data_IF_404340016075
#
_entry.id   IF_404340016075
#
_cell.length_a   1.000
_cell.length_b   1.000
_cell.length_c   1.000
_cell.angle_alpha   90.00
_cell.angle_beta   90.00
_cell.angle_gamma   90.00
#
_symmetry.space_group_name_H-M   'P 1'
#
loop_
_entity.id
_entity.type
_entity.pdbx_description
1 polymer ?
#
# COMPACT_ATOMS: atom_id res chain seq x y z
N UNK A 1 -5.71 -13.96 -19.70
CA UNK A 1 -5.99 -12.54 -19.14
C UNK A 1 -6.36 -11.81 -20.51
N UNK A 2 -7.65 -11.45 -20.92
CA UNK A 2 -7.52 -10.74 -22.16
C UNK A 2 -7.14 -9.42 -22.13
N UNK A 3 -6.41 -8.70 -23.07
CA UNK A 3 -5.85 -7.77 -22.80
C UNK A 3 -6.39 -6.10 -22.27
N UNK A 4 -7.89 -6.09 -23.47
CA UNK A 4 -8.83 -5.64 -23.17
C UNK A 4 -8.75 -5.48 -21.13
N UNK A 5 -8.80 -6.18 -20.63
CA UNK A 5 -8.98 -6.25 -19.30
C UNK A 5 -7.67 -5.74 -18.42
N UNK A 6 -6.18 -5.78 -19.00
CA UNK A 6 -5.11 -5.43 -18.58
C UNK A 6 -5.14 -4.12 -18.85
N UNK A 7 -5.77 -3.59 -20.06
CA UNK A 7 -5.40 -2.18 -20.29
C UNK A 7 -6.27 -1.23 -18.96
N UNK A 8 -7.96 -2.13 -18.53
CA UNK A 8 -8.53 -1.29 -18.04
C UNK A 8 -8.64 -1.07 -16.50
N UNK A 9 -7.32 -2.70 -15.80
CA UNK A 9 -7.70 -2.85 -14.75
C UNK A 9 -6.16 -2.19 -13.78
N UNK A 10 -4.76 -1.95 -15.04
CA UNK A 10 -3.82 -1.46 -14.83
C UNK A 10 -3.09 -0.21 -14.14
N UNK A 11 -3.68 0.50 -15.23
CA UNK A 11 -3.38 2.06 -15.13
C UNK A 11 -3.58 2.89 -14.30
N UNK A 12 -4.88 2.80 -12.81
CA UNK A 12 -5.11 3.49 -12.10
C UNK A 12 -4.58 2.91 -10.75
N UNK A 13 -3.90 1.96 -10.43
CA UNK A 13 -3.02 1.54 -9.65
C UNK A 13 -1.51 1.73 -10.03
N UNK A 14 -1.37 1.82 -11.55
CA UNK A 14 -0.13 2.33 -11.63
C UNK A 14 0.15 3.71 -11.59
N UNK A 15 -0.75 5.01 -11.88
CA UNK A 15 -0.64 6.22 -11.46
C UNK A 15 -0.76 6.45 -10.34
N UNK A 16 -1.46 5.33 -9.22
CA UNK A 16 -1.78 5.77 -7.96
C UNK A 16 0.10 5.41 -7.31
N UNK A 17 0.87 4.74 -7.47
CA UNK A 17 1.74 4.20 -6.76
C UNK A 17 3.03 5.16 -7.44
N UNK A 18 2.90 4.90 -8.86
CA UNK A 18 3.67 6.23 -9.40
C UNK A 18 4.02 7.77 -8.69
N UNK A 19 2.47 8.37 -8.38
CA UNK A 19 2.49 9.55 -7.91
C UNK A 19 3.17 9.84 -6.51
N UNK A 20 2.62 8.37 -5.54
CA UNK A 20 3.29 8.23 -3.99
C UNK A 20 4.51 8.03 -4.31
N UNK A 21 5.45 6.92 -4.87
CA UNK A 21 6.50 7.24 -4.85
C UNK A 21 7.10 8.39 -5.18
N UNK A 22 6.80 9.13 -6.33
CA UNK A 22 7.26 10.76 -6.89
C UNK A 22 7.46 11.40 -5.34
N UNK A 23 6.24 11.09 -4.72
CA UNK A 23 6.16 12.90 -3.52
C UNK A 23 6.88 12.14 -2.19
N UNK A 24 7.02 10.69 -2.10
CA UNK A 24 7.83 10.15 -1.19
C UNK A 24 9.41 10.45 -1.44
N UNK A 25 9.91 9.81 -2.99
CA UNK A 25 11.25 9.97 -2.85
C UNK A 25 11.29 11.82 -2.72
N UNK A 26 10.92 12.81 -2.98
CA UNK A 26 10.98 14.37 -3.11
C UNK A 26 10.90 14.88 -1.63
N UNK A 27 10.44 14.04 -0.63
CA UNK A 27 10.56 14.65 0.84
C UNK A 27 11.81 14.02 1.35
N UNK A 28 12.01 12.55 0.66
CA UNK A 28 13.15 12.12 1.31
C UNK A 28 14.39 12.49 0.74
N UNK A 29 14.59 12.96 -0.56
CA UNK A 29 15.62 13.07 -1.00
C UNK A 29 16.16 14.29 -1.43
N UNK A 30 14.74 15.37 -2.16
CA UNK A 30 14.55 16.08 -2.51
C UNK A 30 14.82 16.04 -4.21
N UNK A 31 14.75 17.26 -4.76
CA UNK A 31 14.60 17.45 -6.39
C UNK A 31 16.59 17.37 -6.32
N UNK A 32 17.19 16.41 -6.75
CA UNK A 32 18.42 16.35 -7.20
C UNK A 32 18.52 15.69 -8.42
N UNK A 33 20.18 15.42 -8.64
CA UNK A 33 20.19 14.37 -9.96
C UNK A 33 20.04 13.47 -9.58
N UNK A 34 20.13 12.60 -8.54
CA UNK A 34 19.29 11.09 -8.13
C UNK A 34 18.14 10.95 -8.27
N UNK A 35 17.32 11.94 -8.18
CA UNK A 35 15.86 11.28 -7.90
C UNK A 35 15.09 11.04 -8.76
N UNK A 36 15.44 11.32 -10.58
CA UNK A 36 14.67 10.34 -11.30
C UNK A 36 15.08 8.54 -11.40
N UNK A 37 16.25 8.32 -10.76
CA UNK A 37 16.97 7.02 -10.24
C UNK A 37 16.23 6.78 -9.18
N UNK A 38 16.30 7.18 -8.12
CA UNK A 38 15.51 6.77 -6.87
C UNK A 38 13.95 7.13 -6.96
N UNK A 39 13.47 7.52 -7.67
CA UNK A 39 12.01 7.28 -8.04
C UNK A 39 11.71 6.31 -8.58
N UNK A 40 12.23 6.38 -9.76
CA UNK A 40 11.91 4.92 -10.74
C UNK A 40 12.37 3.69 -10.28
N UNK A 41 13.64 3.74 -9.44
CA UNK A 41 13.79 2.41 -8.47
C UNK A 41 12.82 2.02 -7.70
N UNK A 42 12.23 3.07 -6.99
CA UNK A 42 11.28 2.72 -6.13
C UNK A 42 9.94 2.33 -6.70
N UNK A 43 9.66 3.28 -7.47
CA UNK A 43 8.48 3.10 -8.37
C UNK A 43 8.61 1.12 -9.08
N UNK A 44 9.62 1.18 -9.53
CA UNK A 44 9.40 -0.55 -9.89
C UNK A 44 9.58 -1.41 -9.28
N UNK A 45 10.13 -0.97 -7.78
CA UNK A 45 10.09 -1.99 -6.95
C UNK A 45 8.72 -2.29 -5.89
N UNK A 46 7.89 -1.07 -6.07
CA UNK A 46 6.75 -0.93 -5.35
C UNK A 46 5.58 -1.54 -6.68
N UNK A 47 6.16 -1.60 -7.89
CA UNK A 47 5.19 -1.94 -8.81
C UNK A 47 5.02 -3.29 -9.19
N UNK A 48 6.62 -3.79 -8.70
CA UNK A 48 6.55 -5.75 -8.81
C UNK A 48 6.33 -6.41 -7.83
N UNK A 49 6.77 -5.77 -6.50
CA UNK A 49 7.01 -6.18 -5.39
C UNK A 49 5.48 -6.02 -4.58
N UNK A 50 5.59 -4.78 -4.27
CA UNK A 50 4.61 -4.39 -3.13
C UNK A 50 3.01 -4.33 -3.61
N UNK A 51 2.82 -4.41 -5.07
CA UNK A 51 1.06 -4.35 -5.38
C UNK A 51 0.76 -5.95 -5.62
N UNK A 52 1.98 -6.55 -5.99
CA UNK A 52 1.38 -7.88 -5.87
C UNK A 52 1.20 -8.53 -4.09
N UNK A 53 1.84 -8.09 -3.61
CA UNK A 53 1.54 -8.47 -2.17
C UNK A 53 0.50 -7.67 -1.20
N UNK A 54 0.19 -6.64 -2.12
CA UNK A 54 -0.66 -5.66 -1.21
C UNK A 54 -2.33 -6.29 -1.97
N UNK A 55 -2.05 -6.89 -3.06
CA UNK A 55 -3.21 -7.44 -3.82
C UNK A 55 -3.42 -8.90 -2.94
N UNK A 56 -2.62 -9.53 -2.81
CA UNK A 56 -2.75 -10.46 -1.84
C UNK A 56 -3.25 -10.24 -0.38
N UNK A 57 -2.94 -9.58 0.12
CA UNK A 57 -3.26 -9.30 1.81
C UNK A 57 -4.16 -8.70 1.84
N UNK A 58 -4.79 -7.74 0.76
CA UNK A 58 -6.24 -7.04 0.68
C UNK A 58 -7.22 -8.15 0.45
N UNK A 59 -6.47 -9.40 -0.20
CA UNK A 59 -7.87 -10.48 -0.38
C UNK A 59 -8.14 -10.93 0.69
N UNK A 60 -6.89 -11.47 1.19
CA UNK A 60 -7.26 -12.38 2.83
C UNK A 60 -7.56 -12.17 3.70
N UNK A 61 -7.15 -10.29 4.40
CA UNK A 61 -7.59 -9.85 5.05
C UNK A 61 -9.53 -9.49 4.78
N UNK A 62 -9.64 -8.98 3.68
CA UNK A 62 -11.25 -8.77 2.90
C UNK A 62 -12.15 -10.12 3.61
N UNK A 63 -11.58 -11.45 3.33
CA UNK A 63 -12.21 -12.64 3.48
C UNK A 63 -12.08 -12.77 4.96
N UNK A 64 -10.63 -12.92 5.82
CA UNK A 64 -11.36 -12.36 6.99
C UNK A 64 -11.77 -12.09 7.77
N UNK A 65 -11.94 -10.38 7.57
CA UNK A 65 -12.64 -9.64 7.95
C UNK A 65 -14.44 -9.96 7.97
N UNK A 66 -14.87 -9.98 6.61
CA UNK A 66 -15.91 -10.86 5.94
C UNK A 66 -16.56 -12.01 6.97
N UNK A 67 -15.78 -12.96 6.83
CA UNK A 67 -16.02 -13.80 8.13
C UNK A 67 -16.03 -14.15 9.77
N UNK A 68 -15.22 -12.96 10.19
CA UNK A 68 -15.30 -12.51 11.51
C UNK A 68 -16.21 -11.73 12.30
N UNK A 69 -17.02 -10.94 10.81
CA UNK A 69 -17.33 -9.32 11.44
C UNK A 69 -18.71 -9.77 10.56
N UNK A 70 -19.73 -10.71 10.70
CA UNK A 70 -20.41 -10.95 9.51
C UNK A 70 -21.94 -9.74 9.37
N UNK A 71 -22.17 -10.06 10.68
CA UNK A 71 -23.31 -8.92 11.15
C UNK A 71 -23.41 -7.41 11.14
N UNK A 72 -22.31 -6.91 11.06
CA UNK A 72 -21.86 -5.89 10.73
C UNK A 72 -21.90 -4.67 9.48
N UNK A 73 -22.96 -3.37 9.29
CA UNK A 73 -22.93 -2.77 8.36
C UNK A 73 -21.64 -2.67 7.45
N UNK A 74 -21.70 -2.97 5.89
CA UNK A 74 -21.08 -2.92 5.26
C UNK A 74 -19.66 -1.79 5.10
N UNK A 75 -20.40 -0.54 5.73
CA UNK A 75 -19.61 0.67 5.21
C UNK A 75 -18.45 0.13 6.22
N UNK A 76 -19.21 -0.21 7.72
CA UNK A 76 -18.05 0.34 8.73
C UNK A 76 -17.22 -1.64 8.90
N UNK A 77 -17.14 -2.63 8.15
CA UNK A 77 -16.87 -3.32 7.70
C UNK A 77 -15.71 -3.48 6.59
N UNK A 78 -15.94 -2.10 5.72
CA UNK A 78 -14.76 -1.97 4.89
C UNK A 78 -13.74 -1.01 5.32
N UNK A 79 -14.38 -0.26 6.20
CA UNK A 79 -13.48 0.88 7.14
C UNK A 79 -12.34 -0.06 7.65
N UNK A 80 -12.73 -1.18 8.52
CA UNK A 80 -12.53 -2.20 9.47
C UNK A 80 -11.07 -2.51 8.73
N UNK A 81 -11.40 -3.01 7.39
CA UNK A 81 -10.55 -3.97 6.23
C UNK A 81 -9.48 -2.67 6.33
N UNK A 82 -10.10 -1.52 5.92
CA UNK A 82 -8.72 -0.31 5.39
C UNK A 82 -7.83 -0.66 6.46
N UNK A 83 -8.12 -0.27 7.86
CA UNK A 83 -7.26 -0.53 9.05
C UNK A 83 -6.14 -1.67 8.97
N UNK A 84 -7.07 -2.67 8.98
CA UNK A 84 -6.04 -3.79 8.58
C UNK A 84 -5.13 -3.99 7.67
N UNK A 85 -5.38 -3.65 6.42
CA UNK A 85 -5.05 -3.56 5.04
C UNK A 85 -3.29 -2.79 5.50
N UNK A 86 -4.28 -1.13 5.95
CA UNK A 86 -2.96 -0.28 6.31
C UNK A 86 -1.93 -1.46 7.14
N UNK A 87 -2.13 -1.48 8.46
CA UNK A 87 -1.18 -1.91 8.97
C UNK A 87 -0.49 -2.64 8.89
N UNK A 88 -1.12 -3.89 8.09
CA UNK A 88 -0.27 -5.00 8.04
C UNK A 88 0.80 -4.49 6.86
N UNK A 89 0.28 -4.48 5.46
CA UNK A 89 1.36 -3.48 4.53
C UNK A 89 2.63 -2.62 4.80
N UNK A 90 2.24 -1.94 6.33
CA UNK A 90 3.15 -1.10 6.62
C UNK A 90 3.60 -1.33 7.91
N UNK A 91 3.28 -2.18 8.34
CA UNK A 91 4.32 -3.32 9.42
C UNK A 91 5.51 -4.18 8.83
N UNK A 92 5.03 -4.52 7.48
CA UNK A 92 6.01 -4.95 6.64
C UNK A 92 7.13 -3.81 6.08
N UNK A 93 6.60 -2.89 5.88
CA UNK A 93 7.53 -1.75 5.42
C UNK A 93 8.00 -1.17 6.59
N UNK A 94 7.87 -1.20 7.39
CA UNK A 94 8.45 -0.55 8.97
C UNK A 94 9.44 -1.31 9.04
N UNK A 95 9.55 -2.78 8.90
CA UNK A 95 10.75 -3.86 9.20
C UNK A 95 11.57 -3.79 8.43
N UNK A 96 11.16 -3.51 6.87
CA UNK A 96 12.50 -3.73 5.97
C UNK A 96 12.94 -2.13 6.23
N UNK A 97 12.60 -1.65 6.41
CA UNK A 97 12.72 0.31 6.82
C UNK A 97 14.17 -0.15 7.70
N UNK A 98 13.61 -0.51 8.82
CA UNK A 98 14.20 -0.93 9.98
C UNK A 98 15.08 -1.30 9.85
N UNK A 99 15.11 -2.77 9.17
CA UNK A 99 16.89 -3.49 8.66
C UNK A 99 17.49 -2.97 8.09
N UNK A 100 16.75 -1.57 7.24
CA UNK A 100 17.66 -0.80 6.30
C UNK A 100 18.89 0.32 6.89
N UNK A 101 18.34 0.60 8.52
CA UNK A 101 19.01 1.27 8.69
C UNK A 101 20.36 1.06 9.80
N UNK A 102 20.99 1.50 9.46
CA UNK A 102 22.23 1.30 9.89
C UNK A 102 22.90 1.24 11.77
N UNK A 103 22.08 2.31 12.23
CA UNK A 103 21.30 2.32 13.62
C UNK A 103 21.20 1.19 14.42
N UNK A 104 20.45 0.04 14.15
CA UNK A 104 19.56 -0.97 14.48
C UNK A 104 21.03 -1.88 14.91
N UNK A 105 21.00 -1.60 16.16
CA UNK A 105 22.44 -2.81 17.34
C UNK A 105 21.94 -3.97 17.78
N UNK A 106 20.82 -3.31 18.11
CA UNK A 106 19.83 -4.29 19.31
C UNK A 106 18.29 -4.23 18.93
N UNK A 107 17.76 -5.43 19.34
CA UNK A 107 16.67 -6.10 19.45
C UNK A 107 15.33 -4.80 19.64
N UNK A 108 15.99 -4.14 21.21
CA UNK A 108 15.14 -3.09 21.70
C UNK A 108 15.11 -1.18 20.89
N UNK A 109 16.53 -1.14 19.90
CA UNK A 109 16.52 -0.42 19.47
C UNK A 109 15.52 -0.79 17.93
N UNK A 110 15.91 -2.11 17.24
CA UNK A 110 14.93 -2.32 16.18
C UNK A 110 13.23 -2.46 16.67
N UNK A 111 13.04 -3.01 17.79
CA UNK A 111 11.30 -2.63 18.27
C UNK A 111 10.97 -1.48 18.14
N UNK A 112 11.78 -0.39 18.84
CA UNK A 112 11.61 1.15 18.69
C UNK A 112 11.56 2.17 17.34
N UNK A 113 12.59 1.42 16.45
CA UNK A 113 12.49 1.99 15.10
C UNK A 113 11.79 1.43 13.94
N UNK A 114 10.98 0.22 14.35
CA UNK A 114 9.97 -0.59 13.75
C UNK A 114 8.78 0.12 13.90
N UNK A 115 8.18 0.50 15.52
CA UNK A 115 7.31 1.15 15.87
C UNK A 115 7.02 2.02 15.68
N UNK A 116 8.19 3.11 16.22
CA UNK A 116 8.16 4.09 15.26
C UNK A 116 7.75 5.03 14.05
N UNK A 117 8.30 3.87 13.07
CA UNK A 117 8.05 3.95 11.88
C UNK A 117 6.71 3.57 11.37
N UNK A 118 6.07 2.70 11.81
CA UNK A 118 4.78 2.05 11.80
C UNK A 118 3.81 2.78 12.11
N UNK A 119 3.87 3.69 12.61
CA UNK A 119 2.87 4.51 13.41
C UNK A 119 2.82 5.82 12.78
N UNK A 120 4.36 6.58 12.45
CA UNK A 120 3.70 7.80 11.24
C UNK A 120 3.12 7.62 9.90
N UNK A 121 3.76 5.90 9.70
CA UNK A 121 3.26 5.83 8.04
C UNK A 121 1.95 5.18 8.10
N UNK A 122 1.21 4.86 9.54
CA UNK A 122 -0.58 4.42 9.29
C UNK A 122 -1.44 5.24 9.23
N UNK A 123 -1.23 6.56 9.18
CA UNK A 123 -2.65 7.47 8.57
C UNK A 123 -2.09 7.95 7.27
N UNK A 124 -1.17 7.82 7.01
CA UNK A 124 -1.20 8.01 5.21
C UNK A 124 -1.08 6.61 4.41
N UNK A 125 -0.93 4.88 5.15
CA UNK A 125 -1.45 4.33 4.55
C UNK A 125 -2.99 3.40 4.65
N UNK A 126 -3.35 4.31 5.90
CA UNK A 126 -4.91 4.23 5.53
C UNK A 126 -5.66 5.14 5.15
N UNK A 127 -5.05 6.10 4.87
CA UNK A 127 -5.74 7.14 3.69
C UNK A 127 -5.75 6.27 2.18
N UNK A 128 -4.90 6.02 1.87
CA UNK A 128 -4.28 5.20 0.61
C UNK A 128 -5.01 3.79 0.42
N UNK A 129 -5.26 3.30 1.66
CA UNK A 129 -6.24 1.91 1.67
C UNK A 129 -7.61 2.82 1.16
N UNK A 130 -8.44 3.61 1.69
CA UNK A 130 -9.63 4.06 2.03
C UNK A 130 -9.31 4.33 0.34
N UNK A 131 -9.04 4.82 -0.03
CA UNK A 131 -8.93 5.62 -1.97
C UNK A 131 -8.99 3.88 -2.76
N UNK A 132 -8.02 2.94 -2.42
CA UNK A 132 -8.07 1.98 -3.05
C UNK A 132 -9.28 1.23 -2.84
N UNK A 133 -9.91 1.00 -1.45
CA UNK A 133 -11.30 0.39 -0.99
C UNK A 133 -12.35 1.38 -1.89
N UNK A 134 -12.63 2.39 -2.06
CA UNK A 134 -14.20 2.88 -1.49
C UNK A 134 -13.69 3.83 -3.11
N UNK A 135 -12.85 3.96 -4.06
CA UNK A 135 -12.81 4.85 -4.96
C UNK A 135 -12.34 3.96 -6.25
N UNK A 136 -11.18 3.14 -6.06
CA UNK A 136 -10.71 3.03 -7.40
C UNK A 136 -10.94 1.02 -7.50
N UNK A 137 -11.37 0.62 -6.59
CA UNK A 137 -11.89 -0.81 -6.62
C UNK A 137 -13.01 -0.83 -7.19
N UNK A 138 -14.37 0.42 -7.25
CA UNK A 138 -15.32 0.61 -7.49
C UNK A 138 -15.24 0.47 -9.09
N UNK A 139 -14.19 1.19 -9.12
CA UNK A 139 -14.47 2.27 -10.59
C UNK A 139 -13.72 1.05 -11.86
N UNK A 140 -13.07 0.26 -11.01
CA UNK A 140 -12.58 -0.79 -11.76
C UNK A 140 -13.29 -1.84 -11.68
N UNK A 141 -14.26 -2.04 -10.68
CA UNK A 141 -15.43 -3.33 -10.94
C UNK A 141 -16.46 -2.54 -12.22
N UNK A 142 -16.83 -1.26 -11.88
CA UNK A 142 -17.75 -0.56 -12.90
C UNK A 142 -17.43 -0.79 -14.48
N UNK A 143 -15.92 -0.19 -14.70
CA UNK A 143 -14.87 -0.77 -16.08
C UNK A 143 -15.17 -1.75 -16.58
N UNK A 144 -14.52 -3.06 -15.93
CA UNK A 144 -14.84 -4.26 -16.06
C UNK A 144 -16.35 -4.92 -16.29
N UNK A 145 -17.09 -4.26 -15.95
CA UNK A 145 -18.64 -4.66 -15.97
C UNK A 145 -19.24 -4.07 -17.39
N UNK A 146 -18.65 -2.90 -18.10
CA UNK A 146 -18.96 -2.66 -18.84
C UNK A 146 -17.97 -2.74 -20.47
N UNK A 147 -17.46 -3.69 -20.01
CA UNK A 147 -16.14 -4.45 -21.47
C UNK A 147 -16.33 -5.63 -21.58
#
# INVERSE_FOLDING_TARGET
MNLRKIAITLPAPICIVASITCFMTYLNHGMNQEFWFNWLSAFVFSLLVIVPIAGLMIMKISIWVAKMLPNINPLYQKLIQCVFIALCIESILAVISALGTQNVTDVASFVSVWAFTLVRALPLGYVIAMIMVFIVKPRIQRALAQA
#
